data_IF_378206640597
#
_entry.id   IF_378206640597
#
_cell.length_a   1.000
_cell.length_b   1.000
_cell.length_c   1.000
_cell.angle_alpha   90.00
_cell.angle_beta   90.00
_cell.angle_gamma   90.00
#
_symmetry.space_group_name_H-M   'P 1'
#
loop_
_entity.id
_entity.type
_entity.pdbx_description
1 polymer ?
#
# COMPACT_ATOMS: atom_id res chain seq x y z
N UNK A 1 -5.33 10.81 -3.87
CA UNK A 1 -5.68 9.04 -3.78
C UNK A 1 -5.50 8.48 -5.99
N UNK A 2 -4.98 7.52 -5.99
CA UNK A 2 -4.66 7.05 -7.70
C UNK A 2 -5.60 6.23 -8.01
N UNK A 3 -5.81 6.32 -9.04
CA UNK A 3 -6.78 5.73 -9.45
C UNK A 3 -8.59 6.03 -9.09
N UNK A 4 -9.49 4.89 -10.03
CA UNK A 4 -10.54 4.76 -8.87
C UNK A 4 -10.86 3.40 -8.42
N UNK A 5 -10.82 3.40 -7.06
CA UNK A 5 -10.56 2.01 -6.35
C UNK A 5 -11.39 1.46 -6.40
N UNK A 6 -12.47 1.25 -7.03
CA UNK A 6 -13.29 0.57 -7.07
C UNK A 6 -13.51 -0.46 -8.26
N UNK A 7 -13.01 0.00 -9.85
CA UNK A 7 -12.48 -0.15 -10.65
C UNK A 7 -11.30 -1.65 -10.20
N UNK A 8 -10.48 -0.61 -9.08
CA UNK A 8 -8.76 -1.49 -9.09
C UNK A 8 -9.79 -2.93 -8.12
N UNK A 9 -10.41 -2.90 -7.27
CA UNK A 9 -10.88 -3.79 -6.32
C UNK A 9 -12.09 -4.73 -7.13
N UNK A 10 -12.39 -4.29 -8.20
CA UNK A 10 -13.21 -5.03 -9.56
C UNK A 10 -12.30 -5.81 -10.35
N UNK A 11 -11.26 -5.24 -10.90
CA UNK A 11 -10.37 -5.98 -11.72
C UNK A 11 -9.16 -7.20 -11.04
N UNK A 12 -9.26 -6.83 -9.08
CA UNK A 12 -8.55 -8.13 -9.04
C UNK A 12 -9.68 -9.02 -8.44
N UNK A 13 -10.29 -8.36 -7.98
CA UNK A 13 -11.63 -10.22 -7.78
C UNK A 13 -12.15 -10.30 -8.98
N UNK A 14 -11.91 -10.11 -10.03
CA UNK A 14 -12.11 -10.79 -11.43
C UNK A 14 -10.35 -11.59 -11.69
N UNK A 15 -9.40 -11.29 -11.19
CA UNK A 15 -8.33 -11.98 -11.75
C UNK A 15 -7.91 -12.87 -10.58
N UNK A 16 -8.66 -12.83 -9.44
CA UNK A 16 -8.26 -14.14 -8.35
C UNK A 16 -9.63 -15.14 -9.00
N UNK A 17 -10.67 -14.64 -9.75
CA UNK A 17 -11.99 -15.27 -9.45
C UNK A 17 -11.39 -16.52 -10.80
N UNK A 18 -11.03 -16.11 -11.68
CA UNK A 18 -10.20 -16.54 -13.15
C UNK A 18 -9.20 -17.43 -12.88
N UNK A 19 -8.59 -17.11 -11.83
CA UNK A 19 -7.36 -17.88 -11.50
C UNK A 19 -7.27 -19.34 -10.99
N UNK A 20 -8.86 -19.50 -10.60
CA UNK A 20 -10.05 -20.74 -9.83
C UNK A 20 -10.51 -21.28 -10.85
N UNK A 21 -10.18 -20.62 -12.12
CA UNK A 21 -11.15 -21.01 -13.40
C UNK A 21 -12.94 -20.85 -13.29
N UNK A 22 -13.34 -19.89 -12.29
CA UNK A 22 -14.64 -19.88 -11.90
C UNK A 22 -15.44 -18.83 -12.44
N UNK A 23 -16.90 -19.16 -12.87
CA UNK A 23 -17.81 -18.02 -13.80
C UNK A 23 -18.18 -17.09 -12.36
N UNK A 24 -18.88 -15.98 -12.45
CA UNK A 24 -19.71 -15.11 -11.76
C UNK A 24 -20.62 -15.85 -11.30
N UNK A 25 -21.29 -16.57 -11.82
CA UNK A 25 -22.44 -17.66 -11.48
C UNK A 25 -22.04 -18.50 -9.98
N UNK A 26 -20.57 -18.99 -10.16
CA UNK A 26 -19.96 -20.31 -9.01
C UNK A 26 -19.90 -19.25 -7.87
N UNK A 27 -18.36 -17.96 -8.57
CA UNK A 27 -18.39 -17.38 -7.07
C UNK A 27 -19.94 -16.63 -6.37
N UNK A 28 -20.47 -16.42 -7.13
CA UNK A 28 -21.58 -15.87 -6.27
C UNK A 28 -22.79 -16.81 -5.14
N UNK A 29 -22.96 -18.02 -6.20
CA UNK A 29 -23.40 -19.56 -5.23
C UNK A 29 -22.42 -19.65 -4.29
N UNK A 30 -20.95 -19.88 -4.73
CA UNK A 30 -20.05 -20.53 -3.19
C UNK A 30 -20.12 -18.91 -2.08
N UNK A 31 -20.13 -17.77 -2.39
CA UNK A 31 -20.29 -16.89 -1.40
C UNK A 31 -21.35 -16.41 -1.06
N UNK A 32 -22.49 -16.96 -1.33
CA UNK A 32 -23.48 -16.14 -1.50
C UNK A 32 -24.09 -15.05 -1.63
N UNK A 33 -23.52 -14.43 -1.92
CA UNK A 33 -23.69 -13.03 -3.05
C UNK A 33 -24.72 -13.07 -3.92
N UNK A 34 -25.03 -12.15 -3.95
CA UNK A 34 -26.05 -12.09 -5.59
C UNK A 34 -25.04 -11.54 -6.48
N UNK A 35 -25.28 -12.58 -8.16
CA UNK A 35 -24.51 -12.51 -9.04
C UNK A 35 -24.50 -11.12 -9.82
N UNK A 36 -25.87 -10.33 -9.88
CA UNK A 36 -26.00 -8.97 -10.05
C UNK A 36 -25.24 -8.01 -9.01
N UNK A 37 -25.17 -8.44 -7.56
CA UNK A 37 -24.47 -7.40 -6.99
C UNK A 37 -22.56 -7.64 -7.11
N UNK A 38 -22.17 -8.89 -7.50
CA UNK A 38 -21.02 -9.68 -7.70
C UNK A 38 -20.46 -8.54 -9.05
N UNK A 39 -21.15 -8.82 -10.06
CA UNK A 39 -21.30 -8.15 -11.30
C UNK A 39 -20.91 -6.77 -11.38
N UNK A 40 -21.80 -6.13 -10.27
CA UNK A 40 -21.58 -4.50 -10.13
C UNK A 40 -20.35 -4.05 -9.34
N UNK A 41 -19.52 -5.35 -8.68
CA UNK A 41 -18.18 -5.44 -7.64
C UNK A 41 -17.49 -5.34 -9.04
N UNK A 42 -17.58 -6.37 -9.56
CA UNK A 42 -16.37 -6.17 -10.49
C UNK A 42 -15.90 -5.56 -11.58
N UNK A 43 -17.11 -4.49 -12.47
CA UNK A 43 -17.17 -3.36 -13.19
C UNK A 43 -16.91 -1.82 -12.48
N UNK A 44 -16.65 -2.09 -11.03
CA UNK A 44 -16.21 -1.25 -10.12
C UNK A 44 -17.70 0.25 -9.77
N UNK A 45 -18.60 -0.66 -10.03
CA UNK A 45 -20.41 -0.01 -9.58
C UNK A 45 -21.01 -0.09 -8.31
N UNK A 46 -20.18 -0.94 -7.36
CA UNK A 46 -20.57 -1.25 -6.23
C UNK A 46 -19.58 -1.22 -5.13
N UNK A 47 -19.76 0.59 -3.95
CA UNK A 47 -18.75 -0.32 -3.01
C UNK A 47 -19.01 -1.31 -2.43
N UNK A 48 -17.91 -2.01 -2.02
CA UNK A 48 -18.16 -3.66 -1.15
C UNK A 48 -18.05 -2.93 0.41
N UNK A 49 -18.93 -3.75 1.65
CA UNK A 49 -18.77 -3.49 2.45
C UNK A 49 -17.36 -4.95 2.88
N UNK A 50 -16.59 -4.16 4.10
CA UNK A 50 -15.52 -4.69 4.29
C UNK A 50 -16.13 -6.75 4.64
N UNK A 51 -17.32 -6.73 5.61
CA UNK A 51 -17.27 -8.28 5.73
C UNK A 51 -17.20 -9.10 4.51
N UNK A 52 -18.05 -8.40 3.37
CA UNK A 52 -18.09 -9.20 1.80
C UNK A 52 -16.92 -9.47 1.52
N UNK A 53 -15.88 -8.37 1.66
CA UNK A 53 -14.57 -8.34 1.49
C UNK A 53 -14.02 -9.59 1.72
N UNK A 54 -13.98 -10.49 2.62
CA UNK A 54 -14.02 -10.92 3.91
C UNK A 54 -14.08 -12.32 3.76
N UNK A 55 -15.77 -12.10 3.10
CA UNK A 55 -16.68 -13.49 2.62
C UNK A 55 -15.56 -13.56 1.32
N UNK A 56 -15.68 -13.13 0.53
CA UNK A 56 -15.24 -13.35 -1.00
C UNK A 56 -13.84 -13.80 -0.44
N UNK A 57 -12.94 -13.09 0.21
CA UNK A 57 -11.28 -13.54 0.52
C UNK A 57 -11.49 -15.02 0.59
N UNK A 58 -12.56 -15.56 2.25
CA UNK A 58 -12.43 -16.78 2.54
C UNK A 58 -12.95 -18.01 1.25
N UNK A 59 -13.59 -17.56 0.74
CA UNK A 59 -14.20 -18.03 -0.66
C UNK A 59 -13.81 -18.31 -1.91
N UNK A 60 -12.85 -17.41 -1.77
CA UNK A 60 -11.79 -17.53 -2.88
C UNK A 60 -10.40 -18.19 -2.11
N UNK A 61 -10.48 -18.89 -1.03
CA UNK A 61 -9.25 -19.34 -0.21
C UNK A 61 -8.02 -18.14 -0.29
N UNK A 62 -8.11 -16.76 0.05
CA UNK A 62 -6.70 -16.18 -0.13
C UNK A 62 -7.06 -15.30 1.00
N UNK A 63 -5.66 -14.90 1.44
CA UNK A 63 -6.40 -14.09 2.56
C UNK A 63 -6.71 -12.49 2.33
N UNK A 64 -7.22 -11.59 3.40
CA UNK A 64 -8.45 -10.73 2.45
C UNK A 64 -7.05 -9.49 2.50
N UNK A 65 -5.92 -9.37 2.70
CA UNK A 65 -5.11 -8.47 1.87
C UNK A 65 -5.01 -8.86 1.14
N UNK A 66 -5.47 -9.27 0.38
CA UNK A 66 -4.82 -10.24 -1.13
C UNK A 66 -5.75 -9.87 -1.73
N UNK A 67 -6.54 -9.56 -1.60
CA UNK A 67 -8.32 -8.56 -2.43
C UNK A 67 -7.91 -7.42 -2.89
N UNK A 68 -7.01 -6.97 -1.73
CA UNK A 68 -6.39 -5.55 -2.15
C UNK A 68 -5.05 -5.22 -2.95
N UNK A 69 -4.19 -5.88 -3.05
CA UNK A 69 -3.51 -6.23 -4.15
C UNK A 69 -4.07 -5.56 -5.61
N UNK A 70 -3.49 -4.48 -5.95
CA UNK A 70 -4.45 -3.76 -7.19
C UNK A 70 -3.12 -3.75 -8.34
N UNK A 71 -3.66 -4.41 -9.16
CA UNK A 71 -2.42 -4.55 -10.45
C UNK A 71 -2.28 -3.45 -11.16
N UNK A 72 -1.36 -2.33 -11.32
CA UNK A 72 -1.37 -1.20 -12.05
C UNK A 72 -0.39 0.06 -11.33
N UNK A 73 -0.51 -0.06 -9.73
CA UNK A 73 0.20 0.84 -8.89
C UNK A 73 1.58 0.09 -8.37
N UNK A 74 2.77 0.40 -8.85
CA UNK A 74 3.92 0.14 -8.40
C UNK A 74 3.86 1.69 -8.37
N UNK A 75 3.06 2.78 -8.50
CA UNK A 75 3.26 4.18 -7.58
C UNK A 75 3.23 3.41 -6.29
N UNK A 76 4.94 3.25 -6.03
CA UNK A 76 5.54 3.38 -4.74
C UNK A 76 4.34 4.38 -4.07
N UNK A 77 3.48 4.22 -2.85
CA UNK A 77 3.08 4.61 -1.95
C UNK A 77 4.00 6.12 -1.99
N UNK A 78 4.02 7.32 -2.64
CA UNK A 78 3.60 8.30 -2.12
C UNK A 78 2.50 8.79 -1.03
N UNK A 79 2.93 8.20 -0.12
CA UNK A 79 2.61 8.23 1.22
C UNK A 79 2.56 9.86 1.29
N UNK A 80 1.27 10.61 0.82
CA UNK A 80 1.46 12.21 0.95
C UNK A 80 2.72 12.12 2.05
N UNK A 81 3.85 12.57 2.19
CA UNK A 81 5.04 13.14 3.07
C UNK A 81 4.62 14.41 3.81
N UNK A 82 3.22 14.64 4.19
CA UNK A 82 2.47 15.49 4.90
C UNK A 82 1.60 15.37 6.09
N UNK A 83 1.85 14.07 6.82
CA UNK A 83 1.58 13.35 8.11
C UNK A 83 2.89 13.31 8.45
N UNK A 84 4.08 13.95 9.01
CA UNK A 84 4.18 13.95 10.27
C UNK A 84 3.27 14.11 11.32
N UNK A 85 2.93 13.67 12.37
CA UNK A 85 1.85 13.91 13.26
C UNK A 85 2.63 14.69 13.85
N UNK A 86 2.26 16.04 14.04
CA UNK A 86 3.03 17.44 14.06
C UNK A 86 3.62 17.84 13.44
N UNK A 87 3.84 18.77 12.17
CA UNK A 87 4.61 19.63 12.39
C UNK A 87 6.23 20.03 12.03
N UNK A 88 7.10 19.25 11.43
CA UNK A 88 8.29 19.90 11.09
C UNK A 88 8.73 19.73 9.72
N UNK A 89 8.03 20.55 8.69
CA UNK A 89 8.74 20.55 7.35
C UNK A 89 9.98 20.02 7.04
N UNK A 90 10.31 18.41 6.76
CA UNK A 90 10.94 17.80 6.03
C UNK A 90 11.99 18.42 5.10
N UNK A 91 13.31 19.05 4.84
CA UNK A 91 13.82 19.36 3.82
C UNK A 91 14.18 18.75 2.97
N UNK A 92 13.96 18.56 1.30
CA UNK A 92 14.01 17.72 0.64
C UNK A 92 15.24 17.15 0.35
N UNK A 93 16.41 17.56 1.24
CA UNK A 93 17.47 16.73 1.48
C UNK A 93 17.68 15.77 2.31
N UNK A 94 16.71 15.77 4.00
CA UNK A 94 16.40 15.32 4.57
C UNK A 94 15.42 14.37 4.08
N UNK A 95 14.23 14.33 3.66
CA UNK A 95 13.84 13.37 2.61
C UNK A 95 14.10 12.27 1.64
N UNK A 96 15.45 12.96 0.78
CA UNK A 96 16.18 11.98 -0.28
C UNK A 96 16.82 10.99 0.98
N UNK A 97 17.71 11.85 1.96
CA UNK A 97 18.31 10.63 2.70
C UNK A 97 17.77 9.46 3.70
N UNK A 98 16.34 9.95 4.11
CA UNK A 98 15.53 8.92 4.69
C UNK A 98 15.08 7.84 3.47
N UNK A 99 15.09 8.50 2.59
CA UNK A 99 14.76 7.27 1.30
C UNK A 99 15.72 6.31 1.00
N UNK A 100 17.20 7.05 1.32
CA UNK A 100 18.01 5.77 0.98
C UNK A 100 18.49 5.61 1.48
N UNK A 101 18.79 5.74 3.00
CA UNK A 101 18.61 5.13 4.30
C UNK A 101 17.90 3.49 4.54
N UNK A 102 16.14 3.82 3.91
CA UNK A 102 15.27 2.74 4.03
C UNK A 102 16.23 1.46 3.21
N UNK A 103 16.90 1.61 2.27
CA UNK A 103 17.35 0.72 0.79
C UNK A 103 18.49 0.06 1.30
N UNK A 104 19.39 0.50 2.22
CA UNK A 104 20.54 0.15 3.45
C UNK A 104 20.50 -1.17 4.19
N UNK A 105 20.97 -2.15 4.29
CA UNK A 105 21.28 -2.80 5.53
C UNK A 105 21.98 -2.67 7.07
N UNK A 106 21.71 -3.20 8.29
CA UNK A 106 22.16 -2.52 9.03
C UNK A 106 23.55 -2.02 9.53
N UNK A 107 24.69 -2.41 8.90
CA UNK A 107 26.01 -2.46 8.68
C UNK A 107 26.20 -0.95 8.46
N UNK A 108 25.46 -0.94 7.08
CA UNK A 108 25.37 0.59 6.29
C UNK A 108 24.97 1.67 7.04
N UNK A 109 23.28 1.65 7.57
CA UNK A 109 23.14 2.37 8.64
C UNK A 109 23.50 2.53 9.71
N UNK A 110 24.61 1.69 10.12
CA UNK A 110 25.72 2.33 11.34
C UNK A 110 26.56 2.89 11.03
N UNK A 111 27.36 3.04 9.66
CA UNK A 111 28.30 3.68 9.35
C UNK A 111 27.79 5.12 8.71
N UNK A 112 26.70 5.53 8.49
CA UNK A 112 26.03 6.42 8.12
C UNK A 112 25.44 7.35 9.51
N UNK A 113 25.17 6.44 10.68
CA UNK A 113 25.24 7.26 11.53
C UNK A 113 25.99 7.74 12.79
N UNK A 114 27.31 6.97 12.48
CA UNK A 114 28.79 7.35 12.60
C UNK A 114 29.10 8.92 12.08
N UNK A 115 28.73 8.67 11.09
CA UNK A 115 29.30 9.89 10.42
C UNK A 115 28.34 10.93 10.31
N UNK A 116 27.57 11.01 10.96
CA UNK A 116 26.01 11.72 11.10
C UNK A 116 26.53 12.46 12.58
N UNK A 117 27.20 11.61 13.38
CA UNK A 117 27.50 11.93 15.07
C UNK A 117 28.77 12.87 15.05
N UNK A 118 29.76 12.57 13.72
CA UNK A 118 30.99 12.91 13.73
C UNK A 118 30.74 14.64 12.95
N UNK A 119 29.75 14.88 12.19
CA UNK A 119 29.51 16.09 11.31
C UNK A 119 28.49 16.93 13.00
N UNK A 120 27.63 16.65 13.42
CA UNK A 120 26.82 17.20 14.52
C UNK A 120 27.63 17.86 15.76
N UNK A 121 29.01 16.51 15.65
CA UNK A 121 29.84 17.04 16.89
C UNK A 121 31.06 18.54 16.03
N UNK A 122 31.36 18.18 14.78
CA UNK A 122 32.21 19.69 14.42
C UNK A 122 31.47 21.00 14.21
N UNK A 123 29.95 20.64 13.93
CA UNK A 123 28.89 21.75 14.21
C UNK A 123 28.55 22.60 15.40
N UNK A 124 28.55 21.89 16.69
CA UNK A 124 28.48 22.23 18.02
C UNK A 124 29.75 22.92 18.44
N UNK A 125 31.23 22.54 18.06
CA UNK A 125 32.33 22.49 18.16
C UNK A 125 32.77 24.19 18.20
N UNK A 126 32.26 24.83 16.71
CA UNK A 126 32.13 25.74 16.26
C UNK A 126 31.15 27.46 17.02
N UNK A 127 31.38 27.49 18.39
CA UNK A 127 30.89 28.78 18.64
C UNK A 127 32.02 30.01 18.08
N UNK A 128 31.36 31.23 17.80
CA UNK A 128 31.80 31.85 17.26
C UNK A 128 32.62 32.85 18.32
N UNK A 129 33.86 33.14 17.98
CA UNK A 129 34.40 34.74 18.83
C UNK A 129 34.54 35.69 18.51
#
# INVERSE_FOLDING_TARGET
MIGDPLKHFGRRLTALRKQRGWSQEKLALESGLARSYLSGIERGLRNVALINICTLADTLGVPPGEMLKFDGDNVALTVEENRAPFGLEETMAQRNIRRYLAKLDTDDQDIVASVAKALARKRGGAAPA
#
